data_IF_387536919260
#
_entry.id   IF_387536919260
#
_cell.length_a   1.000
_cell.length_b   1.000
_cell.length_c   1.000
_cell.angle_alpha   90.00
_cell.angle_beta   90.00
_cell.angle_gamma   90.00
#
_symmetry.space_group_name_H-M   'P 1'
#
loop_
_entity.id
_entity.type
_entity.pdbx_description
1 polymer ?
#
# COMPACT_ATOMS: atom_id res chain seq x y z
N UNK A 1 30.66 -15.48 -18.86
CA UNK A 1 30.31 -16.33 -17.85
C UNK A 1 29.38 -15.23 -17.10
N UNK A 2 28.05 -15.01 -17.02
CA UNK A 2 27.35 -14.66 -16.54
C UNK A 2 26.56 -14.89 -14.87
N UNK A 3 27.07 -14.61 -13.96
CA UNK A 3 26.87 -15.27 -12.35
C UNK A 3 25.04 -15.34 -11.92
N UNK A 4 25.21 -16.72 -11.84
CA UNK A 4 23.97 -16.86 -11.87
C UNK A 4 23.37 -17.16 -10.35
N UNK A 5 22.36 -16.01 -10.12
CA UNK A 5 22.38 -15.69 -8.75
C UNK A 5 20.85 -16.43 -8.26
N UNK A 6 20.92 -17.63 -7.60
CA UNK A 6 20.59 -18.47 -7.52
C UNK A 6 19.00 -17.91 -6.37
N UNK A 7 18.32 -17.39 -6.89
CA UNK A 7 17.11 -16.52 -6.22
C UNK A 7 16.30 -17.90 -5.27
N UNK A 8 16.79 -18.05 -3.88
CA UNK A 8 16.25 -18.96 -2.85
C UNK A 8 14.61 -18.94 -2.76
N UNK A 9 14.05 -17.81 -3.43
CA UNK A 9 12.64 -17.76 -3.78
C UNK A 9 11.95 -17.34 -5.27
N UNK A 10 11.28 -17.77 -5.70
CA UNK A 10 10.68 -17.44 -7.09
C UNK A 10 9.88 -16.06 -7.09
N UNK A 11 10.14 -15.40 -6.71
CA UNK A 11 9.29 -14.06 -6.53
C UNK A 11 9.75 -12.83 -7.75
N UNK A 12 9.08 -12.54 -8.06
CA UNK A 12 9.20 -11.18 -9.41
C UNK A 12 9.76 -10.09 -8.45
N UNK A 13 10.97 -9.28 -8.98
CA UNK A 13 11.29 -7.92 -8.54
C UNK A 13 10.29 -6.93 -8.45
N UNK A 14 10.22 -6.09 -7.74
CA UNK A 14 10.06 -4.51 -7.73
C UNK A 14 10.07 -4.19 -8.53
N UNK A 15 9.38 -3.11 -9.25
CA UNK A 15 9.37 -2.24 -10.07
C UNK A 15 9.42 -0.90 -9.66
N UNK A 16 10.26 0.16 -10.07
CA UNK A 16 10.73 1.68 -9.64
C UNK A 16 10.00 2.47 -10.64
N UNK A 17 8.77 3.12 -10.75
CA UNK A 17 8.72 4.02 -11.54
C UNK A 17 8.78 5.81 -11.33
N UNK A 18 9.73 6.50 -12.25
CA UNK A 18 9.86 7.47 -11.63
C UNK A 18 8.62 8.07 -12.91
N UNK A 19 8.00 9.06 -12.10
CA UNK A 19 6.86 9.95 -12.97
C UNK A 19 7.48 11.34 -13.14
N UNK A 20 7.34 12.07 -14.50
CA UNK A 20 8.33 13.51 -14.18
C UNK A 20 7.17 14.37 -13.86
N UNK A 21 5.71 14.45 -13.16
CA UNK A 21 4.85 14.93 -12.67
C UNK A 21 4.06 14.51 -11.56
N UNK A 22 3.60 14.84 -10.29
CA UNK A 22 3.40 14.39 -9.16
C UNK A 22 2.29 13.78 -8.74
N UNK A 23 1.39 14.99 -10.33
CA UNK A 23 0.24 14.59 -10.24
C UNK A 23 -0.26 13.55 -10.52
N UNK A 24 0.02 13.04 -11.67
CA UNK A 24 -0.47 11.40 -12.21
C UNK A 24 0.12 10.25 -11.39
N UNK A 25 1.49 10.49 -10.34
CA UNK A 25 1.95 9.55 -9.46
C UNK A 25 0.20 9.63 -8.75
N UNK A 26 0.01 10.86 -8.00
CA UNK A 26 -1.52 10.97 -7.05
C UNK A 26 -2.52 10.13 -7.61
N UNK A 27 -3.02 10.48 -9.15
CA UNK A 27 -4.24 10.02 -9.51
C UNK A 27 -3.98 8.84 -9.67
N UNK A 28 -2.93 7.94 -10.58
CA UNK A 28 -3.00 6.44 -10.25
C UNK A 28 -2.57 5.80 -8.82
N UNK A 29 -2.50 6.30 -7.88
CA UNK A 29 -1.86 5.75 -6.88
C UNK A 29 -3.65 5.67 -5.95
N UNK A 30 -4.51 7.10 -6.11
CA UNK A 30 -5.88 7.22 -5.95
C UNK A 30 -7.10 5.85 -7.01
N UNK A 31 -6.61 5.69 -8.29
CA UNK A 31 -7.28 4.80 -8.84
C UNK A 31 -7.11 3.29 -8.69
N UNK A 32 -5.92 2.97 -7.75
CA UNK A 32 -5.35 1.72 -7.61
C UNK A 32 -6.39 1.10 -6.31
N UNK A 33 -6.73 2.67 -5.46
CA UNK A 33 -7.21 1.63 -4.36
C UNK A 33 -9.33 1.80 -4.72
N UNK A 34 -9.38 2.25 -5.50
CA UNK A 34 -10.88 2.87 -6.06
C UNK A 34 -10.94 1.19 -6.64
N UNK A 35 -9.91 1.04 -7.72
CA UNK A 35 -10.40 -0.16 -8.43
C UNK A 35 -8.63 -1.21 -8.91
N UNK A 36 -8.78 -2.65 -8.33
CA UNK A 36 -7.69 -3.33 -8.60
C UNK A 36 -7.18 -3.67 -10.01
N UNK A 37 -5.92 -2.93 -10.09
CA UNK A 37 -4.98 -3.42 -11.38
C UNK A 37 -5.06 -4.85 -11.88
N UNK A 38 -5.67 -5.17 -12.56
CA UNK A 38 -4.91 -6.77 -13.53
C UNK A 38 -4.37 -6.94 -14.36
N UNK A 39 -3.12 -7.13 -14.49
CA UNK A 39 -2.48 -7.46 -15.91
C UNK A 39 -2.28 -9.02 -15.93
N UNK A 40 -2.75 -8.83 -17.57
CA UNK A 40 -2.25 -10.77 -18.02
C UNK A 40 -3.03 -11.64 -16.89
N UNK A 41 -3.96 -11.16 -16.07
CA UNK A 41 -4.79 -12.08 -15.32
C UNK A 41 -4.73 -11.94 -14.32
N UNK A 42 -3.10 -11.38 -13.81
CA UNK A 42 -2.59 -11.46 -12.10
C UNK A 42 -3.17 -10.17 -11.86
N UNK A 43 -3.38 -9.92 -10.51
CA UNK A 43 -3.56 -8.44 -9.73
C UNK A 43 -2.19 -8.29 -9.78
N UNK A 44 -2.09 -6.62 -10.01
CA UNK A 44 -0.79 -6.27 -9.66
C UNK A 44 -1.19 -4.97 -8.37
N UNK A 45 -0.99 -4.59 -7.71
CA UNK A 45 -0.06 -4.32 -6.50
C UNK A 45 0.70 -2.99 -6.84
N UNK A 46 -0.06 -1.62 -6.58
CA UNK A 46 1.05 -0.74 -7.08
C UNK A 46 0.91 0.50 -5.78
N UNK A 47 2.02 0.92 -5.05
CA UNK A 47 2.76 1.17 -3.83
C UNK A 47 3.01 2.50 -3.94
N UNK A 48 2.96 3.35 -3.36
CA UNK A 48 4.13 4.52 -3.31
C UNK A 48 5.04 4.42 -2.01
N UNK A 49 6.56 4.70 -3.01
CA UNK A 49 7.78 4.16 -2.71
C UNK A 49 8.20 4.85 -1.46
N UNK A 50 8.72 5.20 -0.44
CA UNK A 50 9.14 5.76 1.00
C UNK A 50 10.74 5.00 0.88
N UNK A 51 10.87 6.11 1.62
CA UNK A 51 12.54 5.70 2.03
C UNK A 51 12.20 4.74 3.44
N UNK A 52 13.36 4.01 3.02
CA UNK A 52 13.51 2.95 4.36
C UNK A 52 13.80 3.50 5.90
N UNK A 53 13.96 4.62 6.26
CA UNK A 53 13.89 4.96 7.44
C UNK A 53 12.41 5.71 8.07
N UNK A 54 11.77 5.91 6.79
CA UNK A 54 9.98 6.47 7.46
C UNK A 54 9.37 5.12 7.22
N UNK A 55 9.51 3.78 6.41
CA UNK A 55 8.91 2.97 6.51
C UNK A 55 9.50 2.01 8.02
N UNK A 56 10.39 2.05 8.70
CA UNK A 56 11.05 1.61 10.29
C UNK A 56 10.36 2.41 10.84
N UNK A 57 10.05 3.77 11.03
CA UNK A 57 9.47 4.61 11.74
C UNK A 57 7.91 4.15 11.70
N UNK A 58 7.50 4.24 10.94
CA UNK A 58 6.33 3.74 10.97
C UNK A 58 5.70 2.37 11.43
N UNK A 59 6.78 1.42 11.13
CA UNK A 59 6.80 0.02 11.67
C UNK A 59 6.94 -0.04 13.66
N UNK A 60 7.11 1.19 13.85
CA UNK A 60 7.82 0.99 15.01
C UNK A 60 6.22 1.66 15.94
N UNK A 61 5.10 2.48 15.14
CA UNK A 61 4.15 3.03 15.85
C UNK A 61 2.81 1.92 15.38
N UNK A 62 2.89 1.04 14.75
CA UNK A 62 2.30 0.11 14.61
C UNK A 62 0.98 0.06 15.19
N UNK A 63 1.68 -0.34 16.65
CA UNK A 63 1.25 -0.92 18.13
C UNK A 63 0.06 0.38 17.44
N UNK A 64 -0.17 1.50 17.53
CA UNK A 64 -0.59 2.90 18.14
C UNK A 64 -1.82 2.98 16.96
N UNK A 65 -1.98 2.49 15.83
CA UNK A 65 -2.77 2.42 14.96
C UNK A 65 -3.35 1.27 15.31
N UNK A 66 -3.01 -0.02 15.74
CA UNK A 66 -4.02 -1.24 16.11
C UNK A 66 -4.87 -0.90 17.20
N UNK A 67 -4.33 0.06 18.12
CA UNK A 67 -4.74 0.13 19.44
C UNK A 67 -6.07 1.59 19.35
N UNK A 68 -5.63 2.28 18.58
CA UNK A 68 -6.43 3.33 18.22
C UNK A 68 -7.60 2.56 17.19
N UNK A 69 -7.76 1.82 15.92
CA UNK A 69 -8.79 1.11 15.67
C UNK A 69 -9.65 0.38 16.04
N UNK A 70 -9.16 -0.54 17.15
CA UNK A 70 -9.76 -1.07 18.22
C UNK A 70 -10.69 -0.20 18.63
N UNK A 71 -10.42 0.77 19.50
CA UNK A 71 -11.16 1.81 20.24
C UNK A 71 -12.62 2.22 19.34
N UNK A 72 -11.91 2.81 18.56
CA UNK A 72 -12.97 3.41 17.54
C UNK A 72 -14.27 2.73 16.55
N UNK A 73 -13.71 1.51 16.61
CA UNK A 73 -15.10 0.07 16.44
C UNK A 73 -15.76 -0.07 17.38
N UNK A 74 -15.57 0.25 18.51
CA UNK A 74 -16.53 -0.34 19.66
C UNK A 74 -17.05 1.21 20.03
N UNK A 75 -17.15 2.11 19.28
CA UNK A 75 -17.85 3.49 19.77
C UNK A 75 -19.37 3.54 18.71
N UNK A 76 -20.38 2.78 19.26
CA UNK A 76 -21.83 3.07 18.72
C UNK A 76 -21.75 3.34 17.36
N UNK A 77 -23.15 2.92 16.79
CA UNK A 77 -23.69 3.39 15.49
C UNK A 77 -24.63 4.65 15.60
N UNK A 78 -24.20 5.68 14.90
CA UNK A 78 -24.90 6.80 15.34
C UNK A 78 -26.82 6.71 15.21
N UNK A 79 -27.47 7.25 16.05
CA UNK A 79 -29.18 7.40 16.42
C UNK A 79 -29.47 7.73 14.70
N UNK A 80 -30.15 7.27 14.09
CA UNK A 80 -30.60 8.20 12.87
C UNK A 80 -32.07 9.11 13.41
N UNK A 81 -31.92 10.20 13.14
CA UNK A 81 -32.82 11.08 13.60
C UNK A 81 -33.85 10.47 12.79
N UNK A 82 -35.23 10.02 12.88
CA UNK A 82 -36.26 9.57 12.17
C UNK A 82 -36.84 11.46 12.72
N UNK A 83 -36.62 11.75 11.34
CA UNK A 83 -37.81 13.25 11.00
C UNK A 83 -39.26 12.53 11.78
#
# INVERSE_FOLDING_TARGET
MQEKQEIRNKTPRDIIVNFTKKIFRDEMLKANNEHPIVYKGKRIVVLKEYPTETLNRRRKYLFLKKNIQGNTTKRSPKPQRRV
#
